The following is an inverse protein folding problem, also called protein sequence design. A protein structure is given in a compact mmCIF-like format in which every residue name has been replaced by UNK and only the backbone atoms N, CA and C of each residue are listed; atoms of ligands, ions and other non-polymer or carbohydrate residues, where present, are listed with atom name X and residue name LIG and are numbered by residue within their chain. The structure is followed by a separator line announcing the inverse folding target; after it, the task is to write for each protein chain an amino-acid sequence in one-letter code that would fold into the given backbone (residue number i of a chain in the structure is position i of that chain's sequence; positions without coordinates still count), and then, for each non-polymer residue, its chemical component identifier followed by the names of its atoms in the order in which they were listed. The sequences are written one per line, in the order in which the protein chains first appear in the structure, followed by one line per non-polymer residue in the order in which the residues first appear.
data_IF_993370507652
#
_entry.id   IF_993370507652
#
_cell.length_a   1.000
_cell.length_b   1.000
_cell.length_c   1.000
_cell.angle_alpha   90.00
_cell.angle_beta   90.00
_cell.angle_gamma   90.00
#
_symmetry.space_group_name_H-M   'P 1'
#
loop_
_entity.id
_entity.type
_entity.pdbx_description
1 polymer ?
#
# COMPACT_ATOMS: atom_id res chain seq x y z
N UNK A 1 -11.86 -4.77 5.07
CA UNK A 1 -10.30 -4.73 4.81
C UNK A 1 -10.35 -5.07 6.94
N UNK A 2 -11.50 -4.66 7.45
CA UNK A 2 -11.11 -5.34 9.04
C UNK A 2 -10.43 -6.39 9.64
N UNK A 3 -11.25 -7.61 8.57
CA UNK A 3 -11.07 -8.82 8.52
C UNK A 3 -9.87 -8.84 8.24
N UNK A 4 -8.97 -8.53 7.42
CA UNK A 4 -7.38 -8.66 7.04
C UNK A 4 -6.76 -8.40 7.86
N UNK A 5 -6.87 -7.06 8.53
CA UNK A 5 -5.83 -6.49 9.65
C UNK A 5 -6.23 -6.99 10.95
N UNK A 6 -7.35 -7.89 11.24
CA UNK A 6 -7.34 -8.48 12.57
C UNK A 6 -6.78 -10.37 12.11
N UNK A 7 -6.84 -10.59 10.89
CA UNK A 7 -5.94 -11.46 11.10
C UNK A 7 -4.62 -11.54 11.20
N UNK A 8 -4.09 -10.73 10.50
CA UNK A 8 -2.45 -10.01 10.55
C UNK A 8 -2.16 -9.83 12.46
N UNK A 9 -2.98 -9.11 12.74
CA UNK A 9 -3.04 -8.83 14.62
C UNK A 9 -2.73 -10.00 15.15
N UNK A 10 -4.17 -11.01 14.85
CA UNK A 10 -3.90 -12.33 15.49
C UNK A 10 -2.62 -13.27 15.13
N UNK A 11 -2.23 -13.21 13.90
CA UNK A 11 -0.80 -14.02 13.54
C UNK A 11 0.45 -13.66 14.40
N UNK A 12 0.55 -11.72 13.96
CA UNK A 12 1.47 -11.50 14.91
C UNK A 12 1.61 -11.72 16.34
N UNK A 13 0.13 -11.63 17.21
CA UNK A 13 0.27 -11.97 18.29
C UNK A 13 0.39 -13.05 18.83
N UNK A 14 0.23 -14.15 18.43
CA UNK A 14 0.11 -15.83 18.24
C UNK A 14 1.57 -16.16 18.48
N UNK A 15 2.85 -15.64 18.65
CA UNK A 15 4.10 -16.10 18.35
C UNK A 15 4.93 -15.68 20.11
N UNK A 16 4.10 -15.71 21.10
CA UNK A 16 5.05 -15.83 21.81
C UNK A 16 5.23 -17.48 22.64
N UNK A 17 6.49 -17.84 22.41
CA UNK A 17 7.09 -18.73 22.82
C UNK A 17 7.19 -20.04 21.80
N UNK A 18 6.52 -19.73 20.47
CA UNK A 18 7.10 -20.71 19.13
C UNK A 18 8.50 -20.39 18.98
N UNK A 19 9.52 -21.43 18.87
CA UNK A 19 11.35 -21.52 18.07
C UNK A 19 11.01 -20.79 16.71
N UNK A 20 11.43 -19.91 16.51
CA UNK A 20 11.45 -19.06 14.96
C UNK A 20 11.87 -17.57 15.29
N UNK A 21 11.99 -17.35 13.86
CA UNK A 21 11.72 -15.50 14.01
C UNK A 21 10.89 -14.98 14.63
N UNK A 22 11.26 -13.82 15.01
CA UNK A 22 9.94 -12.98 15.55
C UNK A 22 9.22 -12.94 14.39
N UNK A 23 8.02 -12.56 14.30
CA UNK A 23 7.47 -11.92 13.34
C UNK A 23 7.72 -10.55 13.25
N UNK A 24 8.05 -9.75 12.16
CA UNK A 24 7.95 -8.67 12.24
C UNK A 24 6.95 -7.47 11.60
N UNK A 25 6.74 -6.19 12.34
CA UNK A 25 5.12 -5.77 12.58
C UNK A 25 4.84 -5.35 10.91
N UNK A 26 6.25 -5.85 10.73
CA UNK A 26 6.05 -5.18 8.69
C UNK A 26 4.76 -5.29 8.14
N UNK A 27 4.27 -6.88 8.27
CA UNK A 27 2.94 -7.53 7.64
C UNK A 27 1.60 -6.19 7.53
N UNK A 28 1.66 -5.78 8.46
CA UNK A 28 0.36 -4.58 8.59
C UNK A 28 0.89 -3.51 7.90
N UNK A 29 2.05 -3.04 7.75
CA UNK A 29 2.42 -2.19 7.18
C UNK A 29 2.39 -1.74 5.58
N UNK A 30 3.29 -3.41 5.27
CA UNK A 30 2.66 -3.64 3.65
C UNK A 30 1.25 -4.04 3.06
N UNK A 31 0.68 -4.45 3.32
CA UNK A 31 -0.63 -4.43 3.28
C UNK A 31 -1.38 -3.39 3.22
N UNK A 32 -1.42 -2.09 4.34
CA UNK A 32 -1.57 -0.68 4.22
C UNK A 32 -1.01 -0.18 3.18
N UNK A 33 0.25 -0.14 3.05
CA UNK A 33 0.74 -0.12 1.68
C UNK A 33 0.89 -0.33 0.20
N UNK A 34 0.40 -1.26 0.17
CA UNK A 34 -0.15 -1.75 -1.24
C UNK A 34 -1.81 -1.42 -1.24
N UNK A 35 -2.41 -1.11 -0.19
CA UNK A 35 -3.77 -0.49 -0.43
C UNK A 35 -3.88 0.80 -0.61
N UNK A 36 -2.86 1.82 -0.19
CA UNK A 36 -2.81 3.15 -0.62
C UNK A 36 -2.49 3.27 -2.06
N UNK A 37 -1.44 2.94 -2.55
CA UNK A 37 -1.46 3.57 -4.41
C UNK A 37 -1.71 2.29 -4.87
N UNK A 38 -2.31 1.01 -4.43
CA UNK A 38 -2.57 -0.09 -5.57
C UNK A 38 -1.80 -0.68 -6.17
N UNK A 39 -0.25 -0.91 -5.78
CA UNK A 39 1.36 -0.99 -6.12
C UNK A 39 0.88 -2.61 -6.01
N UNK A 40 1.70 -3.23 -6.53
CA UNK A 40 2.36 -4.40 -6.63
C UNK A 40 3.55 -4.77 -5.75
N UNK A 41 3.32 -5.79 -4.82
CA UNK A 41 4.24 -6.64 -3.87
C UNK A 41 5.44 -5.50 -3.76
N UNK A 42 6.16 -6.03 -5.18
CA UNK A 42 7.69 -5.78 -5.35
C UNK A 42 7.76 -4.40 -5.43
N UNK A 43 6.61 -3.80 -5.92
CA UNK A 43 7.09 -2.04 -6.15
C UNK A 43 6.70 -1.54 -4.53
N UNK A 44 5.99 -2.16 -3.53
CA UNK A 44 6.06 -1.66 -2.29
C UNK A 44 7.08 -2.11 -1.51
N UNK A 45 7.63 -2.93 -1.86
CA UNK A 45 9.42 -3.64 -1.16
C UNK A 45 10.36 -2.90 -1.81
N UNK A 46 10.54 -2.35 -2.81
CA UNK A 46 11.08 -1.82 -3.96
C UNK A 46 11.37 0.10 -2.93
N UNK A 47 10.56 0.28 -2.50
CA UNK A 47 9.81 1.45 -1.76
C UNK A 47 11.54 2.04 -0.79
N UNK A 48 11.72 3.94 -1.27
CA UNK A 48 13.10 3.89 -0.05
C UNK A 48 12.35 5.19 0.54
N UNK A 49 12.81 6.06 1.60
CA UNK A 49 12.32 7.52 2.38
C UNK A 49 12.00 8.27 1.21
N UNK A 50 13.27 8.07 0.68
CA UNK A 50 13.71 9.42 -0.40
C UNK A 50 12.47 9.23 -1.75
N UNK A 51 12.05 8.20 -1.88
CA UNK A 51 10.70 8.16 -2.73
C UNK A 51 9.42 8.63 -2.29
N UNK A 52 9.18 9.37 -1.24
CA UNK A 52 8.43 9.84 -0.13
C UNK A 52 8.42 11.53 -0.24
N UNK A 53 7.22 12.37 -0.50
CA UNK A 53 7.18 13.57 0.09
C UNK A 53 6.30 13.61 0.85
N UNK A 54 6.70 13.29 2.68
CA UNK A 54 5.77 13.50 3.53
C UNK A 54 5.59 15.03 4.14
N UNK A 55 6.25 15.89 3.65
CA UNK A 55 6.19 17.57 4.30
C UNK A 55 5.64 18.14 3.20
N UNK A 56 5.41 17.74 1.93
CA UNK A 56 4.44 18.42 1.08
C UNK A 56 3.27 18.62 1.88
N UNK A 57 2.20 19.32 1.39
CA UNK A 57 0.60 19.68 1.90
C UNK A 57 -0.33 18.54 1.03
N UNK A 58 0.16 18.11 0.06
CA UNK A 58 -0.94 16.71 -0.37
C UNK A 58 0.49 15.95 -0.20
N UNK A 59 1.25 14.81 0.63
CA UNK A 59 1.91 13.74 1.09
C UNK A 59 2.03 12.83 -0.51
N UNK A 60 3.56 12.45 -1.40
CA UNK A 60 2.92 11.74 -2.45
C UNK A 60 3.95 10.84 -1.69
N UNK A 61 4.09 9.82 -2.88
CA UNK A 61 4.88 8.48 -2.88
C UNK A 61 5.30 8.62 -4.57
N UNK A 62 6.46 8.28 -4.76
CA UNK A 62 6.75 7.74 -5.91
C UNK A 62 6.96 6.29 -6.22
N UNK A 63 6.30 5.77 -7.32
CA UNK A 63 6.81 3.94 -7.55
C UNK A 63 7.63 4.22 -8.47
N UNK A 64 8.78 4.11 -8.71
CA UNK A 64 10.16 4.19 -9.27
C UNK A 64 11.40 2.54 -9.34
N UNK A 65 10.86 1.73 -8.66
CA UNK A 65 11.40 0.61 -8.93
C UNK A 65 10.73 -0.57 -8.37
N UNK A 66 10.93 -1.54 -8.35
CA UNK A 66 10.51 -3.07 -8.04
C UNK A 66 11.61 -3.94 -7.44
N UNK A 67 11.22 -5.42 -6.38
CA UNK A 67 12.40 -6.06 -6.03
C UNK A 67 11.88 -7.23 -7.30
N UNK A 68 13.48 -7.55 -7.57
CA UNK A 68 13.13 -8.79 -8.75
C UNK A 68 14.63 -9.45 -8.17
N UNK A 69 14.71 -11.62 -8.53
CA UNK A 69 15.53 -12.18 -8.39
C UNK A 69 16.10 -12.34 -9.20
N UNK A 70 16.92 -12.62 -9.47
CA UNK A 70 18.44 -12.69 -10.37
C UNK A 70 19.36 -14.19 -9.64
N UNK A 71 18.82 -15.32 -10.32
CA UNK A 71 20.17 -16.84 -10.13
C UNK A 71 21.25 -16.08 -9.87
N UNK A 72 21.99 -16.78 -8.81
CA UNK A 72 23.43 -16.61 -8.57
C UNK A 72 23.75 -14.88 -7.55
N UNK A 73 22.34 -13.55 -7.90
CA UNK A 73 22.46 -12.47 -7.06
C UNK A 73 21.07 -12.36 -6.05
N UNK A 74 20.37 -13.21 -5.67
CA UNK A 74 19.27 -13.05 -5.18
C UNK A 74 18.69 -11.71 -5.49
N UNK A 75 17.70 -11.33 -4.16
CA UNK A 75 17.13 -10.34 -4.45
C UNK A 75 17.53 -9.02 -4.81
N UNK A 76 17.35 -8.48 -5.48
CA UNK A 76 17.62 -6.72 -6.03
C UNK A 76 16.71 -5.69 -6.11
N UNK A 77 16.84 -3.99 -5.92
CA UNK A 77 15.95 -2.84 -6.51
C UNK A 77 16.10 -2.95 -7.82
N UNK A 78 15.59 -3.17 -8.92
CA UNK A 78 15.46 -2.31 -10.20
C UNK A 78 15.05 -1.03 -10.39
N UNK A 79 15.51 -0.06 -10.44
CA UNK A 79 15.08 0.93 -10.29
C UNK A 79 13.91 2.08 -11.30
N UNK A 80 13.30 1.15 -12.18
CA UNK A 80 12.78 1.34 -12.92
C UNK A 80 11.62 0.34 -13.69
N UNK A 81 10.20 0.60 -13.70
CA UNK A 81 9.26 -0.48 -14.01
C UNK A 81 9.63 -0.80 -15.64
N UNK A 82 9.02 -2.25 -16.06
CA UNK A 82 9.20 -2.40 -17.23
C UNK A 82 8.58 -1.54 -18.65
N UNK A 83 7.35 -0.51 -18.09
CA UNK A 83 6.74 0.17 -18.67
C UNK A 83 6.69 1.76 -17.79
N UNK A 84 6.79 3.19 -18.53
CA UNK A 84 6.38 4.15 -18.61
C UNK A 84 5.32 4.45 -18.09
N UNK A 85 4.56 3.71 -17.87
CA UNK A 85 3.09 3.77 -17.27
C UNK A 85 3.22 3.25 -15.51
N UNK A 86 4.75 2.47 -15.32
CA UNK A 86 4.65 1.94 -13.85
C UNK A 86 5.68 2.71 -13.09
N UNK A 87 6.07 3.82 -13.65
CA UNK A 87 6.77 4.97 -13.12
C UNK A 87 5.44 5.86 -12.91
N UNK A 88 5.36 6.27 -11.49
CA UNK A 88 4.30 6.92 -11.05
C UNK A 88 4.42 7.85 -10.12
N UNK A 89 3.70 8.65 -9.57
CA UNK A 89 3.66 9.73 -8.21
C UNK A 89 2.29 9.86 -8.11
N UNK A 90 2.06 9.36 -6.38
CA UNK A 90 0.68 9.25 -6.47
C UNK A 90 0.37 9.65 -4.79
N UNK A 91 -0.38 10.58 -4.71
CA UNK A 91 -0.73 10.98 -3.23
C UNK A 91 -0.90 10.22 -2.67
N UNK A 92 -0.49 10.51 -1.22
CA UNK A 92 -1.51 9.01 -0.01
C UNK A 92 -2.26 9.72 0.63
N UNK A 93 -3.50 8.21 1.03
CA UNK A 93 -4.50 8.87 1.79
C UNK A 93 -3.58 9.07 3.22
N UNK A 94 -4.74 9.48 4.47
CA UNK A 94 -4.20 9.90 5.58
C UNK A 94 -3.68 8.69 6.32
N UNK A 95 -4.39 7.30 6.41
CA UNK A 95 -4.07 5.99 7.26
C UNK A 95 -2.61 5.80 6.24
N UNK A 96 -2.02 5.85 5.19
CA UNK A 96 -0.91 5.63 4.69
C UNK A 96 0.38 6.56 5.94
N UNK A 97 -0.16 7.51 5.16
CA UNK A 97 0.61 9.22 5.92
C UNK A 97 0.76 9.16 7.45
N UNK A 98 0.02 8.92 8.32
CA UNK A 98 0.26 7.98 9.59
C UNK A 98 0.60 6.77 10.01
N UNK A 99 0.86 5.98 9.08
CA UNK A 99 1.88 4.47 9.64
C UNK A 99 2.95 4.97 9.50
N UNK A 100 3.27 5.48 7.80
CA UNK A 100 4.58 6.05 7.44
C UNK A 100 5.53 7.12 8.51
N UNK A 101 4.74 7.85 8.81
CA UNK A 101 5.16 8.60 10.25
C UNK A 101 5.88 8.05 11.30
N UNK A 102 4.82 6.93 11.82
CA UNK A 102 5.13 5.72 12.91
C UNK A 102 5.84 4.99 12.66
N UNK A 103 6.37 4.58 11.34
CA UNK A 103 7.39 3.59 10.76
C UNK A 103 8.92 4.58 10.71
N UNK A 104 8.64 5.77 10.43
CA UNK A 104 9.88 6.17 10.64
C UNK A 104 10.77 6.98 11.36
N UNK A 105 9.73 7.25 12.35
CA UNK A 105 10.18 7.67 13.45
C UNK A 105 10.97 6.33 14.37
N UNK A 106 10.51 5.21 13.81
CA UNK A 106 10.95 3.77 14.35
C UNK A 106 11.79 2.81 13.92
N UNK A 107 12.15 3.67 12.63
CA UNK A 107 13.45 3.29 11.40
C UNK A 107 14.24 3.00 12.12
N UNK A 108 15.78 1.91 12.15
CA UNK A 108 16.65 2.15 11.99
C UNK A 108 17.37 2.17 10.21
N UNK A 109 18.33 2.98 10.54
CA UNK A 109 19.30 3.15 9.36
C UNK A 109 19.80 1.76 8.39
N UNK A 110 19.26 2.08 7.40
CA UNK A 110 19.83 1.16 6.64
C UNK A 110 20.45 1.37 5.55
N UNK A 111 21.62 0.82 4.69
CA UNK A 111 22.19 1.32 3.66
C UNK A 111 21.17 1.18 2.39
N UNK A 112 20.45 0.91 2.43
CA UNK A 112 19.53 1.02 1.15
C UNK A 112 18.15 1.76 1.36
N UNK A 113 18.50 2.91 2.11
CA UNK A 113 17.50 3.49 2.42
C UNK A 113 15.69 3.34 2.25
N UNK A 114 15.53 2.21 2.42
CA UNK A 114 14.33 0.69 2.18
C UNK A 114 13.63 1.35 3.35
N UNK A 115 12.17 1.65 2.85
CA UNK A 115 10.92 1.74 4.00
C UNK A 115 11.14 0.47 5.21
N UNK A 116 11.02 -0.87 4.16
CA UNK A 116 11.27 -1.87 4.52
C UNK A 116 12.20 -3.23 4.33
N UNK A 117 13.24 -2.84 5.38
CA UNK A 117 14.12 -3.44 5.54
C UNK A 117 14.77 -4.93 5.93
N UNK A 118 15.07 -5.77 5.70
CA UNK A 118 16.02 -7.25 6.74
C UNK A 118 16.15 -6.56 7.78
N UNK A 119 16.60 -7.45 8.81
CA UNK A 119 17.20 -7.13 10.27
C UNK A 119 18.77 -7.17 9.42
N UNK A 120 19.33 -7.83 8.35
CA UNK A 120 20.72 -7.43 8.04
C UNK A 120 20.89 -5.73 6.75
N UNK A 121 19.68 -5.30 6.79
CA UNK A 121 19.97 -3.97 5.96
C UNK A 121 19.42 -4.60 4.46
N UNK A 122 19.13 -5.44 3.93
CA UNK A 122 18.60 -5.90 2.81
C UNK A 122 17.29 -5.52 2.34
N UNK A 123 17.23 -5.81 1.18
CA UNK A 123 15.79 -5.52 0.68
C UNK A 123 14.81 -6.73 1.26
N UNK A 124 13.94 -6.93 1.53
CA UNK A 124 12.80 -8.01 1.94
C UNK A 124 12.42 -8.81 0.61
N UNK A 125 12.29 -10.30 0.88
CA UNK A 125 11.89 -11.31 -0.66
C UNK A 125 10.38 -10.85 -0.42
N UNK A 126 9.81 -10.50 -1.90
CA UNK A 126 8.38 -10.56 -2.40
C UNK A 126 7.68 -12.17 -1.86
N UNK A 127 8.94 -13.32 -2.28
CA UNK A 127 8.29 -14.41 -1.64
C UNK A 127 8.30 -14.66 -0.03
N UNK A 128 8.83 -14.20 0.50
CA UNK A 128 9.16 -14.21 2.05
C UNK A 128 7.80 -13.86 2.73
N UNK A 129 7.18 -12.54 2.11
CA UNK A 129 6.22 -11.86 2.28
C UNK A 129 4.31 -12.73 2.25
N UNK A 130 4.53 -12.85 0.69
CA UNK A 130 3.71 -14.05 0.39
C UNK A 130 3.74 -14.87 1.85
N UNK A 131 4.61 -15.80 1.85
CA UNK A 131 4.83 -16.83 2.79
C UNK A 131 3.77 -16.18 4.08
N UNK A 132 4.41 -15.08 4.67
CA UNK A 132 3.85 -14.44 5.89
C UNK A 132 2.80 -14.33 5.94
N UNK A 133 2.39 -13.51 4.95
CA UNK A 133 0.30 -13.65 4.29
C UNK A 133 -0.11 -14.83 4.66
N UNK A 134 -0.12 -15.69 3.37
CA UNK A 134 -0.45 -16.84 3.91
C UNK A 134 -0.52 -17.27 4.82
N UNK A 135 0.46 -17.57 6.06
CA UNK A 135 0.33 -17.53 7.45
C UNK A 135 -0.98 -17.42 8.38
N UNK A 136 -0.65 -16.00 7.93
CA UNK A 136 -1.79 -14.97 8.66
C UNK A 136 -3.15 -14.87 8.72
N UNK A 137 -3.61 -15.44 6.95
CA UNK A 137 -5.06 -15.65 6.43
C UNK A 137 -5.24 -17.21 6.83
N UNK A 138 -4.72 -18.35 7.37
CA UNK A 138 -4.75 -19.14 7.51
C UNK A 138 -5.73 -20.07 8.11
N UNK A 139 -6.33 -19.38 9.01
CA UNK A 139 -7.20 -19.73 9.54
C UNK A 139 -8.58 -18.90 9.63
N UNK A 140 -8.71 -17.79 8.68
CA UNK A 140 -9.24 -16.76 9.10
C UNK A 140 -10.55 -16.33 7.80
N UNK A 141 -10.43 -17.39 6.77
CA UNK A 141 -11.32 -17.64 6.09
C UNK A 141 -10.83 -16.89 4.64
N UNK A 142 -9.70 -16.34 4.58
CA UNK A 142 -9.33 -15.75 3.87
C UNK A 142 -8.27 -15.59 2.71
N UNK A 143 -8.00 -17.06 2.29
CA UNK A 143 -7.67 -18.11 1.62
C UNK A 143 -7.47 -17.91 0.07
N UNK A 144 -9.08 -17.00 -0.05
CA UNK A 144 -8.57 -16.35 -1.65
C UNK A 144 -8.17 -14.96 -1.44
N UNK A 145 -7.75 -14.34 -0.41
CA UNK A 145 -7.42 -13.04 -0.85
C UNK A 145 -5.73 -12.81 -0.97
N UNK A 146 -5.21 -12.85 -1.60
CA UNK A 146 -3.73 -12.46 -2.23
C UNK A 146 -3.47 -11.08 -2.88
N UNK A 147 -2.57 -10.94 -2.27
CA UNK A 147 -1.35 -9.36 -2.72
C UNK A 147 -1.89 -8.45 -4.24
N UNK A 148 -2.50 -9.59 -4.85
CA UNK A 148 -2.89 -9.09 -5.88
C UNK A 148 -4.61 -8.38 -5.75
N UNK A 149 -5.02 -9.72 -4.84
CA UNK A 149 -6.64 -9.26 -4.75
C UNK A 149 -6.66 -7.32 -4.00
N UNK A 150 -5.45 -7.27 -3.44
CA UNK A 150 -5.56 -5.60 -2.80
C UNK A 150 -5.68 -4.74 -3.78
N UNK A 151 -4.44 -5.00 -4.59
CA UNK A 151 -4.54 -4.32 -5.83
C UNK A 151 -5.92 -4.07 -6.78
N UNK A 152 -6.87 -5.12 -6.93
CA UNK A 152 -7.94 -5.37 -7.38
C UNK A 152 -8.85 -4.32 -6.86
N UNK A 153 -8.88 -4.48 -5.60
CA UNK A 153 -9.94 -4.05 -4.32
C UNK A 153 -9.48 -2.03 -4.62
N UNK A 154 -8.40 -1.60 -4.70
CA UNK A 154 -8.11 -0.02 -5.51
C UNK A 154 -8.45 -0.02 -6.39
N UNK A 155 -8.73 -0.85 -7.56
CA UNK A 155 -8.56 -0.76 -8.66
C UNK A 155 -10.49 -0.45 -8.71
N UNK A 156 -11.00 -1.56 -8.08
CA UNK A 156 -12.76 -1.64 -8.14
C UNK A 156 -13.18 -0.49 -7.48
N UNK A 157 -12.82 0.13 -6.23
CA UNK A 157 -13.38 1.09 -5.22
C UNK A 157 -12.60 2.45 -6.37
N UNK A 158 -11.56 2.69 -6.81
CA UNK A 158 -12.08 3.78 -7.43
C UNK A 158 -12.40 3.90 -8.84
N UNK A 159 -12.54 3.00 -9.55
CA UNK A 159 -13.21 3.28 -11.19
C UNK A 159 -14.71 2.83 -10.49
N UNK A 160 -15.57 2.27 -9.22
CA UNK A 160 -17.03 2.52 -8.70
C UNK A 160 -17.14 4.36 -8.02
N UNK A 161 -16.17 4.81 -7.95
CA UNK A 161 -16.06 5.96 -7.22
C UNK A 161 -15.94 6.87 -8.03
N UNK A 162 -15.06 6.80 -9.02
CA UNK A 162 -14.18 8.03 -10.04
C UNK A 162 -14.76 7.40 -11.57
N UNK A 163 -14.00 6.40 -12.21
CA UNK A 163 -13.91 5.81 -13.27
C UNK A 163 -12.65 5.19 -13.94
N UNK A 164 -12.74 4.40 -14.51
CA UNK A 164 -11.56 3.58 -15.20
C UNK A 164 -10.23 4.05 -15.39
N UNK A 165 -10.48 5.28 -16.21
CA UNK A 165 -9.15 6.33 -16.58
C UNK A 165 -8.32 6.68 -15.06
N UNK A 166 -9.16 6.93 -13.89
CA UNK A 166 -8.61 7.71 -12.90
C UNK A 166 -8.10 6.28 -12.24
N UNK A 167 -8.16 5.20 -11.84
CA UNK A 167 -7.78 3.62 -11.48
C UNK A 167 -7.12 3.23 -12.92
N UNK A 168 -6.94 3.42 -13.97
CA UNK A 168 -5.88 3.00 -14.91
C UNK A 168 -4.45 4.12 -14.33
N UNK A 169 -4.55 5.01 -14.20
CA UNK A 169 -3.33 6.01 -13.88
C UNK A 169 -2.62 5.75 -12.10
N UNK A 170 -3.84 5.37 -11.22
CA UNK A 170 -3.20 5.22 -10.10
C UNK A 170 -2.32 3.81 -10.04
N UNK A 171 -2.91 2.89 -10.78
CA UNK A 171 -2.36 1.61 -10.95
C UNK A 171 -0.90 1.56 -11.36
N UNK A 172 -0.81 2.69 -12.83
CA UNK A 172 -0.20 2.05 -14.02
C UNK A 172 -0.19 1.48 -14.83
N UNK A 173 -1.84 1.00 -15.23
CA UNK A 173 -1.58 0.30 -16.19
C UNK A 173 -1.42 1.47 -17.50
N UNK A 174 -0.05 0.28 -18.34
CA UNK A 174 -0.39 1.03 -19.69
C UNK A 174 -1.65 1.08 -20.39
N UNK A 175 -2.29 1.82 -20.57
CA UNK A 175 -3.48 2.58 -21.28
C UNK A 175 -2.99 2.75 -22.85
N UNK A 176 -3.62 2.20 -24.23
CA UNK A 176 -3.01 1.83 -25.19
C UNK A 176 -2.59 2.45 -26.33
N UNK A 177 -2.04 3.37 -26.03
CA UNK A 177 -1.41 4.91 -26.68
C UNK A 177 0.17 4.51 -26.13
N UNK A 178 1.25 3.28 -26.07
CA UNK A 178 2.26 4.01 -26.33
C UNK A 178 2.89 3.69 -27.93
N UNK A 179 2.89 4.87 -28.21
CA UNK A 179 3.09 5.19 -29.81
C UNK A 179 3.55 6.58 -29.42
N UNK A 180 4.53 7.02 -28.45
CA UNK A 180 5.33 8.14 -28.92
C UNK A 180 6.47 8.12 -28.07
N UNK A 181 7.65 8.16 -28.46
CA UNK A 181 9.04 8.67 -27.84
C UNK A 181 9.45 9.38 -26.61
N UNK A 182 10.86 8.87 -26.38
CA UNK A 182 12.07 9.27 -26.13
C UNK A 182 11.70 10.80 -25.68
N UNK A 183 11.09 10.90 -24.47
CA UNK A 183 11.35 11.96 -23.85
C UNK A 183 11.77 11.54 -21.95
N UNK A 184 12.44 11.84 -21.41
CA UNK A 184 12.63 12.15 -20.18
C UNK A 184 11.81 12.43 -19.58
N UNK A 185 10.19 12.46 -19.41
CA UNK A 185 9.23 12.78 -18.88
C UNK A 185 9.28 12.66 -17.12
N UNK A 186 9.23 13.71 -16.18
CA UNK A 186 9.19 13.11 -15.24
C UNK A 186 7.73 12.68 -14.89
N UNK A 187 8.08 11.76 -13.60
CA UNK A 187 6.45 10.91 -13.53
C UNK A 187 5.52 12.00 -13.52
N UNK A 188 4.47 11.57 -14.50
CA UNK A 188 3.23 12.14 -14.22
C UNK A 188 2.51 11.88 -12.55
N UNK A 189 2.34 13.07 -12.22
CA UNK A 189 1.22 12.83 -11.01
C UNK A 189 -0.26 12.50 -11.34
N UNK A 190 -0.52 11.02 -10.62
CA UNK A 190 -1.88 10.46 -10.72
C UNK A 190 -2.50 11.53 -10.63
N UNK A 191 -4.16 11.09 -11.08
CA UNK A 191 -5.02 12.04 -10.05
C UNK A 191 -5.48 11.58 -8.90
N UNK A 192 -5.70 12.67 -8.11
CA UNK A 192 -5.94 11.96 -6.39
C UNK A 192 -7.20 11.64 -5.52
N UNK A 193 -6.64 10.15 -5.60
CA UNK A 193 -7.58 9.70 -4.88
C UNK A 193 -7.10 9.24 -4.03
N UNK A 194 -7.10 10.26 -2.77
CA UNK A 194 -6.56 9.88 -1.54
C UNK A 194 -7.41 9.74 -0.65
N UNK A 195 -8.52 10.60 -1.04
CA UNK A 195 -9.65 10.58 -0.69
C UNK A 195 -11.05 9.29 -0.33
N UNK A 196 -10.67 8.60 -1.96
CA UNK A 196 -11.34 7.62 -2.39
C UNK A 196 -10.98 6.48 -0.99
N UNK A 197 -9.34 6.32 -1.52
CA UNK A 197 -8.91 5.26 -0.70
C UNK A 197 -8.50 5.15 1.14
N UNK A 198 -9.29 7.03 1.59
CA UNK A 198 -9.22 6.35 3.25
C UNK A 198 -10.58 5.43 3.87
N UNK A 199 -11.26 5.03 2.35
CA UNK A 199 -12.61 4.00 2.43
C UNK A 199 -11.73 2.47 3.09
N UNK A 200 -10.37 2.61 2.74
CA UNK A 200 -9.63 1.26 2.86
C UNK A 200 -8.87 1.22 4.49
N UNK A 201 -8.76 2.47 4.81
CA UNK A 201 -8.03 3.11 6.37
C UNK A 201 -8.92 2.21 7.41
N UNK A 202 -8.63 1.73 8.06
CA UNK A 202 -8.69 1.20 9.84
C UNK A 202 -9.87 2.64 10.21
N UNK A 203 -11.31 1.68 10.21
CA UNK A 203 -11.97 2.47 10.68
C UNK A 203 -12.10 3.68 11.73
N UNK A 204 -12.45 4.79 10.48
CA UNK A 204 -13.21 6.00 11.09
C UNK A 204 -14.89 5.17 11.41
N UNK A 205 -14.58 6.14 12.90
CA UNK A 205 -16.19 5.70 13.00
C UNK A 205 -16.79 6.63 12.36
N UNK A 206 -17.97 6.22 11.53
CA UNK A 206 -18.77 7.12 10.98
C UNK A 206 -19.90 7.76 12.20
N UNK A 207 -19.64 8.69 12.43
CA UNK A 207 -20.38 9.50 13.75
C UNK A 207 -21.54 10.23 12.48
N UNK A 208 -22.62 9.25 12.80
CA UNK A 208 -23.92 9.73 11.58
C UNK A 208 -24.51 10.69 12.90
N UNK A 209 -24.29 11.77 12.60
CA UNK A 209 -25.22 12.34 13.40
C UNK A 209 -26.44 12.39 12.50
N UNK A 210 -27.00 11.93 13.42
CA UNK A 210 -28.74 11.87 13.13
C UNK A 210 -29.33 13.52 13.79
N UNK A 211 -29.35 13.65 12.49
CA UNK A 211 -30.10 14.75 12.46
C UNK A 211 -31.58 14.68 12.98
N UNK A 212 -31.60 14.65 14.35
CA UNK A 212 -33.15 14.28 14.69
C UNK A 212 -34.34 15.64 14.53
N UNK A 213 -35.09 15.92 13.47
CA UNK A 213 -35.92 16.53 13.15
C UNK A 213 -36.86 17.07 14.11
N UNK A 214 -37.09 17.94 15.14
CA UNK A 214 -37.88 18.69 15.89
C UNK A 214 -38.83 18.88 15.17
N UNK A 215 -40.04 18.17 15.06
CA UNK A 215 -41.05 18.89 14.27
C UNK A 215 -41.68 19.94 15.54
N UNK A 216 -42.68 20.81 15.52
CA UNK A 216 -43.12 21.49 16.10
C UNK A 216 -44.05 20.79 16.66
N UNK A 217 -44.28 20.72 17.91
CA UNK A 217 -46.00 20.12 18.74
C UNK A 217 -47.11 21.37 18.65
N UNK A 218 -47.80 21.49 18.06
CA UNK A 218 -48.78 22.06 17.82
C UNK A 218 -49.97 22.10 19.29
N UNK A 219 -49.59 22.44 20.03
CA UNK A 219 -51.07 22.75 20.91
C UNK A 219 -52.23 22.97 20.47
N UNK A 220 -53.34 22.98 20.84
CA UNK A 220 -54.57 22.57 20.79
C UNK A 220 -55.64 22.06 22.06
#
# INVERSE_FOLDING_TARGET
MEGVRAAIQRWQQATPGKPGPRHTGDLGDIVDLMLAPGARIGEILALRWKDLDLAAERPTLTICGTIIYLKGKGFFRQDWTKSDAGFRTVVLPRFAVGMLMTRKLNAADNPRDAIFASRRGTWLSPQNVRRQWRQARADAGLEWVTPHTFRKTVATLIDKEADAKHAAAQLGHATEEVTNRHYIVKPALAPDSSEILEQLGAGQATTRHERRSHGPRETG
#
